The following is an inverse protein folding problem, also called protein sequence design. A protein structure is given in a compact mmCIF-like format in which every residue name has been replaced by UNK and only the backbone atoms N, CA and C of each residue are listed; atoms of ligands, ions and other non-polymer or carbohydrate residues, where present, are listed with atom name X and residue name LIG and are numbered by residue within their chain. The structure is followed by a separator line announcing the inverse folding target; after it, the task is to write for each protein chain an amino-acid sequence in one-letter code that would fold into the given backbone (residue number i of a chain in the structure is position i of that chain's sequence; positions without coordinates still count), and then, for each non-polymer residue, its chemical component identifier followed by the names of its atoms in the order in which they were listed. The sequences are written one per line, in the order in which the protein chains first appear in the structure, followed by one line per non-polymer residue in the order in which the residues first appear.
data_IF_674411853410
#
_entry.id   IF_674411853410
#
_cell.length_a   1.000
_cell.length_b   1.000
_cell.length_c   1.000
_cell.angle_alpha   90.00
_cell.angle_beta   90.00
_cell.angle_gamma   90.00
#
_symmetry.space_group_name_H-M   'P 1'
#
loop_
_entity.id
_entity.type
_entity.pdbx_description
1 polymer ?
#
# COMPACT_ATOMS: atom_id res chain seq x y z
N UNK A 1 -21.85 3.83 3.36
CA UNK A 1 -20.45 4.25 3.66
C UNK A 1 -19.72 3.41 3.02
N UNK A 2 -18.81 3.69 1.96
CA UNK A 2 -17.83 3.11 1.31
C UNK A 2 -16.60 2.12 2.50
N UNK A 3 -16.12 1.80 2.22
CA UNK A 3 -14.61 0.77 2.30
C UNK A 3 -13.63 0.97 1.31
N UNK A 4 -12.42 1.39 1.85
CA UNK A 4 -11.51 1.25 1.06
C UNK A 4 -10.61 0.09 1.79
N UNK A 5 -9.68 -0.85 0.72
CA UNK A 5 -8.75 -1.72 0.98
C UNK A 5 -7.50 -0.80 1.08
N UNK A 6 -6.75 -1.08 2.72
CA UNK A 6 -5.31 -0.38 2.86
C UNK A 6 -4.46 -1.61 2.65
N UNK A 7 -3.35 -0.68 1.92
CA UNK A 7 -1.88 -1.76 1.86
C UNK A 7 -0.45 -1.24 2.26
N UNK A 8 0.02 -2.13 2.83
CA UNK A 8 0.98 -2.11 3.98
C UNK A 8 2.17 -2.85 3.11
N UNK A 9 3.23 -2.54 2.51
CA UNK A 9 3.98 -3.20 2.19
C UNK A 9 5.40 -3.31 3.20
N UNK A 10 6.23 -3.89 3.40
CA UNK A 10 7.19 -4.22 4.31
C UNK A 10 8.19 -2.57 4.66
N UNK A 11 8.35 -1.72 5.27
CA UNK A 11 8.83 -0.71 5.41
C UNK A 11 7.87 0.21 4.95
N UNK A 12 7.27 0.47 4.73
CA UNK A 12 5.87 1.40 3.97
C UNK A 12 5.91 2.15 4.86
N UNK A 13 6.52 2.17 5.72
CA UNK A 13 6.00 3.56 6.49
C UNK A 13 7.39 4.41 6.17
N UNK A 14 8.09 3.88 5.30
CA UNK A 14 9.55 5.22 4.90
C UNK A 14 9.10 5.60 3.98
N UNK A 15 8.12 5.14 2.69
CA UNK A 15 7.61 5.60 1.18
C UNK A 15 6.20 6.17 1.33
N UNK A 16 5.48 6.25 2.50
CA UNK A 16 4.05 7.06 2.91
C UNK A 16 3.12 6.06 2.61
N UNK A 17 3.19 4.55 2.95
CA UNK A 17 2.68 3.80 3.28
C UNK A 17 2.01 3.87 5.04
N UNK A 18 0.95 2.98 5.16
CA UNK A 18 0.01 2.54 4.54
C UNK A 18 -0.88 3.56 3.68
N UNK A 19 -1.07 3.02 2.19
CA UNK A 19 -2.43 3.97 1.17
C UNK A 19 -3.29 3.17 0.77
N UNK A 20 -4.44 3.80 0.79
CA UNK A 20 -5.70 2.97 0.03
C UNK A 20 -4.91 2.35 -1.29
N UNK A 21 -5.75 1.34 -1.47
CA UNK A 21 -5.26 0.28 -3.41
C UNK A 21 -6.77 0.86 -3.81
N UNK A 22 -6.74 0.60 -4.88
CA UNK A 22 -7.95 1.06 -6.33
C UNK A 22 -8.21 -0.46 -5.99
N UNK A 23 -9.65 -0.37 -6.52
CA UNK A 23 -10.41 -1.79 -6.72
C UNK A 23 -10.10 -1.98 -8.12
N UNK A 24 -9.86 -1.84 -9.02
CA UNK A 24 -9.28 -1.96 -10.42
C UNK A 24 -7.39 -2.19 -10.87
N UNK A 25 -7.44 -2.60 -9.66
CA UNK A 25 -5.93 -3.13 -9.61
C UNK A 25 -5.31 -4.40 -10.41
N UNK A 26 -4.46 -4.07 -11.61
CA UNK A 26 -4.62 -5.67 -11.92
C UNK A 26 -2.81 -6.33 -11.49
N UNK A 27 -1.93 -4.84 -10.95
CA UNK A 27 -0.79 -5.53 -10.21
C UNK A 27 -0.32 -4.72 -9.30
N UNK A 28 -0.56 -5.28 -8.10
CA UNK A 28 -0.10 -4.79 -6.83
C UNK A 28 1.13 -3.99 -6.28
N UNK A 29 1.86 -5.20 -7.48
CA UNK A 29 3.81 -4.81 -7.30
C UNK A 29 4.39 -3.43 -8.40
N UNK A 30 3.64 -3.07 -8.92
CA UNK A 30 3.42 -1.86 -10.37
C UNK A 30 2.99 -1.10 -9.53
N UNK A 31 1.82 -1.06 -9.22
CA UNK A 31 1.03 -0.06 -8.27
C UNK A 31 1.56 0.60 -7.46
N UNK A 32 2.64 -0.31 -6.40
CA UNK A 32 3.22 -0.03 -5.14
C UNK A 32 4.84 0.70 -5.54
N UNK A 33 5.00 0.44 -6.78
CA UNK A 33 6.48 1.15 -7.12
C UNK A 33 5.94 2.56 -7.64
N UNK A 34 4.59 2.42 -8.40
CA UNK A 34 4.25 3.78 -9.28
C UNK A 34 3.83 4.41 -7.79
N UNK A 35 3.71 4.27 -6.87
CA UNK A 35 3.51 4.88 -5.32
C UNK A 35 4.82 5.62 -5.09
N UNK A 36 5.58 5.08 -5.19
CA UNK A 36 7.07 5.35 -4.48
C UNK A 36 7.64 4.18 -4.09
N UNK A 37 7.21 3.62 -4.16
CA UNK A 37 7.79 2.20 -2.93
C UNK A 37 8.81 1.58 -3.98
N UNK A 38 10.17 1.82 -3.72
CA UNK A 38 10.90 0.72 -4.23
C UNK A 38 10.98 -0.06 -5.03
N UNK A 39 11.51 -0.56 -6.27
CA UNK A 39 11.66 -1.87 -6.87
C UNK A 39 12.61 -2.77 -5.90
N UNK A 40 13.64 -2.34 -5.60
CA UNK A 40 14.53 -2.42 -4.69
C UNK A 40 13.91 -3.29 -3.58
N UNK A 41 12.85 -2.93 -2.71
CA UNK A 41 12.40 -3.21 -1.56
C UNK A 41 12.41 -4.50 -1.93
N UNK A 42 11.20 -4.72 -3.10
CA UNK A 42 10.79 -5.89 -3.84
C UNK A 42 11.37 -6.73 -3.91
N UNK A 43 12.61 -6.83 -4.68
CA UNK A 43 13.50 -7.70 -5.23
C UNK A 43 14.33 -7.98 -4.01
N UNK A 44 14.30 -6.96 -2.75
CA UNK A 44 15.08 -7.81 -1.77
C UNK A 44 14.35 -8.83 -0.97
N UNK A 45 13.47 -8.96 -1.31
CA UNK A 45 12.34 -9.62 -0.22
C UNK A 45 12.14 -11.21 -1.24
N UNK A 46 12.12 -11.03 -2.73
CA UNK A 46 12.22 -12.02 -3.33
C UNK A 46 10.83 -12.81 -3.21
N UNK A 47 10.70 -14.25 -2.90
CA UNK A 47 9.39 -15.11 -3.01
C UNK A 47 8.70 -14.69 -1.77
N UNK A 48 9.74 -14.00 -0.92
CA UNK A 48 9.00 -14.01 1.00
C UNK A 48 8.19 -12.23 0.99
N UNK A 49 8.13 -11.33 -0.04
CA UNK A 49 7.35 -10.43 -0.69
C UNK A 49 5.87 -10.41 -0.03
N UNK A 50 5.37 -9.64 0.11
CA UNK A 50 3.62 -9.57 1.11
C UNK A 50 3.55 -8.20 1.44
N UNK A 51 1.75 -8.22 1.51
CA UNK A 51 1.70 -6.69 1.88
C UNK A 51 0.40 -7.24 2.80
N UNK A 52 0.33 -6.56 3.82
CA UNK A 52 -0.80 -6.55 4.37
C UNK A 52 -1.89 -5.45 4.11
N UNK A 53 -3.25 -6.12 4.35
CA UNK A 53 -4.21 -5.56 3.62
C UNK A 53 -5.56 -5.41 5.01
N UNK A 54 -5.87 -4.51 4.95
CA UNK A 54 -6.96 -4.43 6.13
C UNK A 54 -8.11 -3.28 5.33
N UNK A 55 -9.57 -3.39 5.58
CA UNK A 55 -10.42 -2.47 5.04
C UNK A 55 -10.93 -1.25 6.44
N UNK A 56 -10.78 -0.20 5.26
CA UNK A 56 -11.11 0.95 6.45
C UNK A 56 -12.24 1.84 6.37
N UNK A 57 -13.00 2.35 6.92
CA UNK A 57 -13.99 3.30 6.01
C UNK A 57 -13.24 4.88 5.47
N UNK A 58 -14.24 5.20 4.01
CA UNK A 58 -13.31 5.96 3.58
C UNK A 58 -12.80 7.38 4.10
N UNK A 59 -13.08 7.91 5.25
CA UNK A 59 -13.14 8.58 5.64
C UNK A 59 -11.97 8.55 6.56
N UNK A 60 -11.43 7.22 6.49
CA UNK A 60 -10.31 6.89 7.44
C UNK A 60 -8.93 6.39 6.54
N UNK A 61 -9.05 6.71 5.83
CA UNK A 61 -8.52 5.89 4.42
C UNK A 61 -6.82 6.71 4.34
N UNK A 62 -7.49 7.92 5.14
CA UNK A 62 -5.58 9.23 4.70
C UNK A 62 -5.12 9.34 6.19
N UNK A 63 -5.11 8.31 7.27
CA UNK A 63 -5.16 8.75 8.86
C UNK A 63 -4.00 9.50 8.96
N UNK A 64 -3.06 9.27 8.23
CA UNK A 64 -1.74 10.16 8.32
C UNK A 64 -1.63 11.73 7.50
N UNK A 65 -2.24 11.56 6.36
CA UNK A 65 -2.46 12.87 6.04
C UNK A 65 -2.77 14.21 6.74
N UNK A 66 -1.99 15.02 6.61
CA UNK A 66 -2.25 16.75 7.58
C UNK A 66 -1.46 16.40 8.62
N UNK A 67 -1.12 15.27 8.76
CA UNK A 67 -0.52 15.40 10.51
C UNK A 67 0.76 16.06 10.67
#
# INVERSE_FOLDING_TARGET
MSKVLMCDPPSGWKYGFPKPIPDDLTSTLEWLVSEGYPQEEIDACGDHFYCRYWEVDDDQAYPYEGR
#
